data_IF_187336149077
#
_entry.id   IF_187336149077
#
_cell.length_a   1.000
_cell.length_b   1.000
_cell.length_c   1.000
_cell.angle_alpha   90.00
_cell.angle_beta   90.00
_cell.angle_gamma   90.00
#
_symmetry.space_group_name_H-M   'P 1'
#
loop_
_entity.id
_entity.type
_entity.pdbx_description
1 polymer ?
#
# COMPACT_ATOMS: atom_id res chain seq x y z
N UNK A 1 32.64 33.40 12.03
CA UNK A 1 33.93 33.06 12.17
C UNK A 1 34.27 31.39 11.90
N UNK A 2 34.73 31.16 10.46
CA UNK A 2 35.42 29.49 10.15
C UNK A 2 34.80 28.35 9.50
N UNK A 3 34.61 28.73 7.91
CA UNK A 3 34.66 27.82 7.32
C UNK A 3 35.33 26.90 7.41
N UNK A 4 34.94 25.55 7.29
CA UNK A 4 35.74 24.25 6.68
C UNK A 4 35.14 23.70 5.56
N UNK A 5 35.75 23.83 4.96
CA UNK A 5 35.77 23.20 3.44
C UNK A 5 36.54 21.80 3.40
N UNK A 6 36.23 20.52 3.02
CA UNK A 6 37.52 19.39 2.77
C UNK A 6 36.32 18.90 1.82
N UNK A 7 37.10 18.38 0.67
CA UNK A 7 37.52 17.99 -0.26
C UNK A 7 37.46 16.66 -0.95
N UNK A 8 37.24 16.70 -2.43
CA UNK A 8 37.19 15.57 -3.18
C UNK A 8 38.16 14.41 -3.12
N UNK A 9 38.30 13.12 -3.50
CA UNK A 9 38.76 11.96 -3.96
C UNK A 9 38.41 11.73 -5.00
N UNK A 10 38.87 12.04 -6.23
CA UNK A 10 38.47 11.26 -7.37
C UNK A 10 40.03 10.27 -7.54
N UNK A 11 39.48 9.04 -7.77
CA UNK A 11 40.54 7.93 -7.93
C UNK A 11 40.43 7.52 -9.24
N UNK A 12 41.08 7.96 -10.45
CA UNK A 12 40.91 7.63 -12.00
C UNK A 12 42.23 6.24 -11.97
N UNK A 13 41.70 5.18 -11.58
CA UNK A 13 42.43 4.06 -12.46
C UNK A 13 42.29 3.52 -13.99
N UNK A 14 43.16 4.15 -14.76
CA UNK A 14 43.50 3.78 -15.88
C UNK A 14 44.79 2.81 -15.60
N UNK A 15 44.33 1.31 -16.26
CA UNK A 15 44.79 0.04 -17.04
C UNK A 15 45.11 -0.29 -18.59
N UNK A 16 45.82 0.05 -18.90
CA UNK A 16 46.40 0.13 -20.33
C UNK A 16 47.45 -0.58 -20.22
N UNK A 17 46.89 -1.97 -20.92
CA UNK A 17 48.08 -3.18 -21.40
C UNK A 17 47.66 -3.85 -22.50
N UNK A 18 48.60 -3.55 -23.37
CA UNK A 18 48.74 -3.76 -24.82
C UNK A 18 49.60 -5.14 -24.69
N UNK A 19 49.56 -6.46 -25.77
CA UNK A 19 50.73 -7.48 -25.86
C UNK A 19 50.01 -7.58 -26.58
N UNK A 20 50.78 -7.43 -27.81
CA UNK A 20 51.14 -8.55 -29.13
C UNK A 20 51.56 -9.51 -29.14
N UNK A 21 51.86 -10.60 -29.98
CA UNK A 21 52.34 -11.21 -30.10
C UNK A 21 52.25 -12.81 -31.55
N UNK A 22 52.20 -12.53 -32.69
CA UNK A 22 52.27 -13.46 -33.62
C UNK A 22 52.01 -14.87 -33.17
N UNK A 23 51.32 -15.04 -34.59
CA UNK A 23 51.37 -16.43 -35.50
C UNK A 23 51.87 -17.93 -34.94
N UNK A 24 50.68 -18.66 -35.51
CA UNK A 24 51.17 -19.51 -36.51
C UNK A 24 49.92 -20.99 -36.48
N UNK A 25 49.24 -21.19 -37.57
CA UNK A 25 49.71 -22.28 -38.33
C UNK A 25 48.74 -23.52 -38.23
N UNK A 26 47.71 -23.87 -38.83
CA UNK A 26 47.01 -25.27 -39.58
C UNK A 26 46.28 -26.62 -39.07
N UNK A 27 45.38 -26.23 -39.08
CA UNK A 27 44.54 -27.77 -38.80
C UNK A 27 43.10 -27.45 -39.35
N UNK A 28 42.65 -28.37 -40.15
CA UNK A 28 41.19 -28.19 -40.57
C UNK A 28 40.35 -29.06 -39.53
N UNK A 29 39.37 -28.97 -39.20
CA UNK A 29 37.97 -29.64 -39.14
C UNK A 29 37.03 -28.99 -38.78
N UNK A 30 35.58 -28.22 -39.67
CA UNK A 30 34.78 -28.11 -39.24
C UNK A 30 33.51 -27.54 -37.82
N UNK A 31 33.59 -26.79 -38.42
CA UNK A 31 31.70 -26.32 -37.87
C UNK A 31 31.30 -26.75 -36.59
N UNK A 32 30.99 -26.22 -35.26
CA UNK A 32 29.49 -25.69 -34.72
C UNK A 32 29.78 -24.09 -34.34
N UNK A 33 29.24 -23.38 -34.89
CA UNK A 33 28.65 -22.21 -35.06
C UNK A 33 27.34 -22.62 -33.95
N UNK A 34 27.19 -22.20 -32.80
CA UNK A 34 26.29 -22.40 -31.80
C UNK A 34 26.14 -20.65 -31.92
N UNK A 35 25.26 -20.60 -32.69
CA UNK A 35 24.65 -19.14 -32.53
C UNK A 35 23.97 -18.68 -31.47
N UNK A 36 24.47 -17.87 -30.11
CA UNK A 36 24.11 -17.14 -29.36
C UNK A 36 22.96 -16.57 -29.94
N UNK A 37 21.57 -17.21 -29.42
CA UNK A 37 20.33 -16.50 -29.77
C UNK A 37 20.39 -15.76 -28.26
N UNK A 38 20.60 -14.16 -28.50
CA UNK A 38 20.44 -13.48 -27.36
C UNK A 38 18.47 -13.51 -27.54
N UNK A 39 18.62 -14.00 -26.22
CA UNK A 39 16.61 -13.79 -26.33
C UNK A 39 16.40 -12.94 -25.37
N UNK A 40 16.81 -11.68 -25.91
CA UNK A 40 16.25 -10.32 -25.50
C UNK A 40 14.75 -10.26 -25.60
N UNK A 41 14.07 -11.30 -25.06
CA UNK A 41 12.26 -10.95 -25.05
C UNK A 41 12.27 -9.83 -23.67
N UNK A 42 12.39 -8.68 -23.81
CA UNK A 42 11.56 -7.87 -23.02
C UNK A 42 10.41 -8.28 -22.96
N UNK A 43 10.24 -8.83 -21.72
CA UNK A 43 8.52 -9.23 -21.46
C UNK A 43 8.28 -7.70 -21.32
N UNK A 44 7.24 -7.12 -22.08
CA UNK A 44 6.35 -6.17 -21.85
C UNK A 44 5.88 -6.13 -20.63
N UNK A 45 5.82 -5.39 -20.02
CA UNK A 45 5.36 -5.11 -18.35
C UNK A 45 4.07 -4.85 -18.46
N UNK A 46 3.21 -5.95 -17.99
CA UNK A 46 1.75 -5.62 -17.69
C UNK A 46 1.48 -4.56 -17.56
N UNK A 47 0.31 -4.07 -17.97
CA UNK A 47 -0.18 -2.60 -17.66
C UNK A 47 -1.38 -3.00 -16.87
N UNK A 48 -1.41 -2.62 -15.73
CA UNK A 48 -2.92 -3.02 -14.97
C UNK A 48 -3.80 -1.67 -14.71
N UNK A 49 -4.77 -1.53 -14.88
CA UNK A 49 -6.13 -0.59 -13.82
C UNK A 49 -6.37 -1.16 -12.36
N UNK A 50 -5.74 0.17 -11.36
CA UNK A 50 -6.07 -0.51 -10.30
C UNK A 50 -7.18 1.00 -10.04
N UNK A 51 -8.24 0.50 -9.04
CA UNK A 51 -8.77 1.29 -8.62
C UNK A 51 -8.45 2.09 -7.01
N UNK A 52 -8.97 3.18 -6.82
CA UNK A 52 -8.96 4.01 -5.34
C UNK A 52 -10.32 4.20 -5.13
N UNK A 53 -10.83 3.78 -4.20
CA UNK A 53 -12.11 4.27 -2.90
C UNK A 53 -12.23 4.14 -1.71
N UNK A 54 -12.14 5.48 -1.41
CA UNK A 54 -11.76 5.56 0.24
C UNK A 54 -13.33 6.02 0.84
N UNK A 55 -13.20 6.96 2.01
CA UNK A 55 -14.25 7.39 2.49
C UNK A 55 -14.77 8.44 2.38
N UNK A 56 -13.62 9.47 2.06
CA UNK A 56 -13.86 10.43 1.11
C UNK A 56 -12.87 11.21 0.89
N UNK A 57 -12.26 12.24 0.01
CA UNK A 57 -11.75 12.83 -0.74
C UNK A 57 -11.55 14.33 -0.05
N UNK A 58 -12.44 14.51 1.50
CA UNK A 58 -11.98 16.23 1.46
C UNK A 58 -10.81 15.41 3.26
N UNK A 59 -10.97 14.05 3.53
CA UNK A 59 -9.78 14.08 4.41
C UNK A 59 -7.93 13.80 4.16
N UNK A 60 -7.44 14.93 4.12
CA UNK A 60 -6.02 15.06 3.85
C UNK A 60 -5.18 13.85 3.81
N UNK A 61 -5.34 12.83 4.94
CA UNK A 61 -5.37 11.61 4.62
C UNK A 61 -5.28 10.48 3.43
N UNK A 62 -6.79 10.56 2.92
CA UNK A 62 -6.65 10.34 2.11
C UNK A 62 -6.00 10.71 0.83
N UNK A 63 -6.10 11.84 0.59
CA UNK A 63 -5.67 12.71 -0.54
C UNK A 63 -3.86 12.22 -0.62
N UNK A 64 -3.06 12.27 0.51
CA UNK A 64 -1.68 11.71 0.80
C UNK A 64 -1.42 10.61 0.70
N UNK A 65 -2.88 9.55 0.67
CA UNK A 65 -2.24 7.82 0.50
C UNK A 65 -2.54 7.76 -1.02
N UNK A 66 -3.87 8.07 -1.76
CA UNK A 66 -3.76 8.40 -3.04
C UNK A 66 -2.91 8.84 -3.97
N UNK A 67 -2.10 10.13 -3.57
CA UNK A 67 -0.45 10.62 -4.20
C UNK A 67 0.61 9.42 -4.38
N UNK A 68 0.35 8.69 -2.91
CA UNK A 68 1.55 7.71 -3.02
C UNK A 68 1.58 6.59 -3.57
N UNK A 69 -0.37 6.10 -3.94
CA UNK A 69 -0.17 4.98 -4.21
C UNK A 69 -0.29 5.31 -6.11
N UNK A 70 -0.93 6.53 -6.63
CA UNK A 70 -0.43 6.82 -7.71
C UNK A 70 0.66 6.86 -7.93
N UNK A 71 1.86 7.37 -7.53
CA UNK A 71 2.70 7.56 -7.80
C UNK A 71 3.64 6.04 -7.97
N UNK A 72 3.17 4.94 -6.86
CA UNK A 72 3.69 3.73 -6.80
C UNK A 72 3.57 3.11 -8.44
N UNK A 73 1.84 2.91 -8.36
CA UNK A 73 1.17 2.36 -9.80
C UNK A 73 1.65 3.04 -11.21
N UNK A 74 1.52 4.50 -11.28
CA UNK A 74 2.44 4.90 -12.11
C UNK A 74 3.89 4.30 -13.12
N UNK A 75 4.55 4.83 -11.60
CA UNK A 75 5.76 4.15 -11.97
C UNK A 75 6.23 3.11 -12.49
N UNK A 76 5.07 1.67 -12.15
CA UNK A 76 5.24 0.40 -13.02
C UNK A 76 3.94 0.25 -14.22
N UNK A 77 4.22 1.62 -14.95
CA UNK A 77 3.75 2.06 -16.10
C UNK A 77 1.93 1.01 -15.97
N UNK A 78 1.06 1.37 -15.00
CA UNK A 78 -0.37 1.20 -14.40
C UNK A 78 -0.66 2.42 -14.26
N UNK A 79 -2.11 2.11 -14.20
CA UNK A 79 -3.03 3.49 -13.95
C UNK A 79 -3.95 3.32 -12.97
N UNK A 80 -4.28 4.30 -12.01
CA UNK A 80 -5.02 4.37 -10.64
C UNK A 80 -6.24 5.24 -11.13
N UNK A 81 -7.23 4.89 -11.07
CA UNK A 81 -8.83 5.38 -11.14
C UNK A 81 -9.00 5.90 -9.84
N UNK A 82 -9.38 7.36 -9.49
CA UNK A 82 -10.09 7.25 -7.99
C UNK A 82 -11.29 8.01 -8.17
N UNK A 83 -11.77 7.77 -7.15
CA UNK A 83 -13.49 8.01 -7.10
C UNK A 83 -13.38 8.05 -5.55
N UNK A 84 -14.19 9.40 -5.02
CA UNK A 84 -14.87 9.70 -4.12
C UNK A 84 -16.39 9.69 -4.09
N UNK A 85 -16.82 8.50 -3.11
CA UNK A 85 -18.09 8.47 -2.36
C UNK A 85 -18.54 9.10 -1.43
N UNK A 86 -17.96 10.56 -1.10
CA UNK A 86 -18.44 11.54 -0.39
C UNK A 86 -19.36 11.26 0.96
N UNK A 87 -18.53 9.99 2.12
CA UNK A 87 -19.39 9.35 2.97
C UNK A 87 -20.60 8.97 2.43
N UNK A 88 -20.81 8.68 1.44
CA UNK A 88 -22.48 7.94 0.94
C UNK A 88 -21.61 6.18 0.32
N UNK A 89 -22.23 4.79 1.20
CA UNK A 89 -21.64 4.02 0.80
C UNK A 89 -22.55 3.14 -0.43
N UNK A 90 -23.75 3.94 -0.83
CA UNK A 90 -24.32 3.72 -1.66
C UNK A 90 -23.91 4.35 -3.14
N UNK A 91 -23.30 5.63 -2.97
CA UNK A 91 -22.53 6.16 -3.97
C UNK A 91 -20.94 5.35 -4.35
N UNK A 92 -20.55 4.81 -3.04
CA UNK A 92 -19.78 3.90 -3.58
C UNK A 92 -19.54 2.62 -4.05
N UNK A 93 -20.82 1.90 -3.89
CA UNK A 93 -20.78 0.91 -4.45
C UNK A 93 -21.06 1.03 -5.77
N UNK A 94 -22.17 2.39 -6.52
CA UNK A 94 -22.66 1.99 -7.88
C UNK A 94 -20.99 3.19 -8.45
N UNK A 95 -20.15 3.66 -7.72
CA UNK A 95 -18.66 3.83 -7.88
C UNK A 95 -17.80 2.60 -8.41
N UNK A 96 -18.14 1.50 -7.71
CA UNK A 96 -17.07 0.41 -7.72
C UNK A 96 -17.95 -0.32 -8.65
N UNK A 97 -19.02 -0.20 -8.84
CA UNK A 97 -20.14 -1.23 -10.24
C UNK A 97 -19.22 -0.60 -11.35
N UNK A 98 -19.18 0.61 -11.43
CA UNK A 98 -18.85 1.02 -12.99
C UNK A 98 -17.22 1.40 -13.46
N UNK A 99 -16.21 0.88 -12.04
CA UNK A 99 -14.50 0.91 -12.14
C UNK A 99 -14.80 -0.45 -12.99
N UNK A 100 -15.55 -1.74 -12.51
CA UNK A 100 -15.42 -3.09 -13.01
C UNK A 100 -15.95 -3.28 -15.10
N UNK A 101 -16.98 -2.13 -14.86
CA UNK A 101 -17.44 -2.33 -16.11
C UNK A 101 -16.25 -1.56 -17.25
N UNK A 102 -15.69 -0.29 -16.52
CA UNK A 102 -14.68 -0.08 -16.83
C UNK A 102 -13.35 -0.77 -17.05
N UNK A 103 -13.53 -1.82 -16.82
CA UNK A 103 -11.99 -2.94 -16.43
C UNK A 103 -10.72 -2.76 -15.82
N UNK A 104 -11.54 -2.63 -14.42
CA UNK A 104 -10.74 -2.59 -13.12
C UNK A 104 -10.02 -3.89 -13.18
N UNK A 105 -8.48 -4.30 -13.03
CA UNK A 105 -7.49 -5.53 -12.54
C UNK A 105 -7.08 -5.91 -10.93
N UNK A 106 -7.15 -4.22 -10.40
CA UNK A 106 -7.79 -4.26 -8.69
C UNK A 106 -8.16 -3.08 -7.91
N UNK A 107 -8.50 -3.36 -7.02
CA UNK A 107 -8.73 -2.40 -6.41
C UNK A 107 -8.11 -2.02 -4.53
N UNK A 108 -8.08 -0.72 -4.28
CA UNK A 108 -7.73 -0.13 -2.36
C UNK A 108 -8.60 0.34 -2.23
N UNK A 109 -9.09 -0.20 -1.76
CA UNK A 109 -10.52 -0.05 -0.97
C UNK A 109 -10.42 0.08 0.62
N UNK A 110 -11.15 1.44 0.72
CA UNK A 110 -11.33 1.86 2.41
C UNK A 110 -12.84 1.92 2.52
N UNK A 111 -13.69 1.20 3.03
CA UNK A 111 -15.16 1.34 2.76
C UNK A 111 -16.22 2.33 3.73
N UNK A 112 -16.68 2.82 3.21
CA UNK A 112 -17.40 3.61 3.77
C UNK A 112 -18.50 3.22 5.13
N UNK A 113 -18.74 1.89 4.77
CA UNK A 113 -19.03 1.39 6.22
C UNK A 113 -19.28 -0.05 5.44
N UNK A 114 -18.21 -0.32 6.56
CA UNK A 114 -17.62 -2.17 6.89
C UNK A 114 -19.09 -3.44 6.45
N UNK A 115 -20.44 -3.28 6.56
CA UNK A 115 -21.05 -3.88 6.67
C UNK A 115 -21.98 -4.28 5.06
N UNK A 116 -22.31 -2.68 5.20
CA UNK A 116 -23.26 -2.22 3.93
C UNK A 116 -22.17 -2.87 2.21
N UNK A 117 -20.98 -2.66 2.40
CA UNK A 117 -20.30 -2.67 0.82
C UNK A 117 -20.06 -3.91 0.35
N UNK A 118 -20.72 -5.15 1.32
CA UNK A 118 -20.62 -6.64 0.99
C UNK A 118 -21.32 -6.82 -0.41
N UNK A 119 -22.14 -5.75 -1.08
CA UNK A 119 -22.59 -6.11 -2.41
C UNK A 119 -21.32 -5.86 -3.42
N UNK A 120 -21.12 -5.10 -3.01
CA UNK A 120 -19.37 -4.33 -3.62
C UNK A 120 -18.44 -5.49 -3.75
N UNK A 121 -18.53 -5.96 -2.64
CA UNK A 121 -16.71 -7.21 -2.59
C UNK A 121 -17.29 -8.27 -3.50
N UNK A 122 -19.00 -8.62 -3.26
CA UNK A 122 -19.39 -9.63 -4.21
C UNK A 122 -19.05 -9.39 -5.55
N UNK A 123 -19.34 -8.12 -6.20
CA UNK A 123 -19.47 -8.54 -7.48
C UNK A 123 -17.85 -7.62 -7.96
N UNK A 124 -17.05 -7.14 -6.95
CA UNK A 124 -15.53 -7.25 -7.09
C UNK A 124 -14.96 -8.52 -7.41
N UNK A 125 -15.11 -10.09 -6.94
CA UNK A 125 -14.53 -11.59 -6.55
C UNK A 125 -15.38 -12.18 -7.93
N UNK A 126 -16.33 -11.70 -8.57
CA UNK A 126 -17.00 -11.83 -9.63
C UNK A 126 -16.49 -11.73 -10.66
N UNK A 127 -16.41 -10.43 -10.44
CA UNK A 127 -15.23 -9.78 -11.86
C UNK A 127 -13.58 -10.46 -11.84
N UNK A 128 -13.32 -10.98 -10.78
CA UNK A 128 -11.87 -11.42 -10.62
C UNK A 128 -10.94 -9.74 -10.14
N UNK A 129 -11.39 -8.73 -10.04
CA UNK A 129 -10.78 -8.21 -9.32
C UNK A 129 -10.18 -8.32 -8.26
N UNK A 130 -8.88 -7.85 -8.08
CA UNK A 130 -8.27 -8.27 -6.75
C UNK A 130 -8.48 -7.07 -6.03
N UNK A 131 -9.16 -7.25 -4.94
CA UNK A 131 -9.29 -6.57 -3.39
C UNK A 131 -8.13 -6.40 -2.30
N UNK A 132 -7.62 -5.20 -2.16
CA UNK A 132 -6.57 -4.79 -1.18
C UNK A 132 -7.61 -4.00 -0.12
N UNK A 133 -8.11 -4.54 0.35
CA UNK A 133 -8.48 -3.49 1.32
C UNK A 133 -7.69 -2.67 2.23
N UNK A 134 -7.47 -1.45 2.82
CA UNK A 134 -7.33 -0.40 3.43
C UNK A 134 -7.96 0.14 4.43
N UNK A 135 -6.27 0.13 5.48
CA UNK A 135 -7.24 1.43 6.88
C UNK A 135 -8.20 0.60 7.70
N UNK A 136 -9.86 1.10 7.11
CA UNK A 136 -10.74 0.14 8.06
C UNK A 136 -11.07 -1.04 7.10
N UNK A 137 -11.34 -2.34 8.06
CA UNK A 137 -11.40 -3.33 7.50
C UNK A 137 -12.68 -3.90 7.39
N UNK A 138 -12.96 -4.02 6.61
CA UNK A 138 -14.54 -4.64 5.45
C UNK A 138 -14.88 -6.13 6.82
N UNK A 139 -16.24 -6.22 6.90
CA UNK A 139 -16.94 -7.38 7.61
C UNK A 139 -16.38 -8.63 7.39
N UNK A 140 -16.73 -8.87 5.96
CA UNK A 140 -16.39 -9.96 4.91
C UNK A 140 -15.45 -10.15 4.25
N UNK A 141 -14.43 -10.69 5.34
CA UNK A 141 -12.74 -10.37 5.13
C UNK A 141 -12.49 -11.62 3.91
N UNK A 142 -13.68 -12.78 3.76
CA UNK A 142 -13.31 -13.99 3.10
C UNK A 142 -13.16 -13.42 1.73
N UNK A 143 -13.68 -12.08 0.93
CA UNK A 143 -13.52 -11.21 -0.43
C UNK A 143 -12.53 -10.50 -0.53
N UNK A 144 -11.06 -10.33 0.66
CA UNK A 144 -10.50 -9.91 0.52
C UNK A 144 -9.08 -10.27 0.13
N UNK A 145 -8.30 -9.85 -0.73
CA UNK A 145 -6.86 -10.61 -1.07
C UNK A 145 -6.11 -9.98 -0.41
N UNK A 146 -5.74 -8.83 0.30
CA UNK A 146 -4.96 -8.72 1.33
C UNK A 146 -6.30 -7.23 2.11
N UNK A 147 -5.76 -7.26 3.38
CA UNK A 147 -5.50 -6.19 4.00
C UNK A 147 -4.34 -5.21 4.64
N UNK A 148 -4.57 -4.16 4.46
CA UNK A 148 -3.43 -3.07 5.07
C UNK A 148 -3.99 -1.87 6.10
N UNK A 149 -3.55 -2.02 7.05
CA UNK A 149 -3.59 -1.44 8.14
C UNK A 149 -3.28 -1.17 8.97
N UNK A 150 -3.52 -0.36 10.13
CA UNK A 150 -3.33 -0.49 11.68
C UNK A 150 -3.90 -1.16 12.69
N UNK A 151 -3.22 -1.91 13.52
CA UNK A 151 -3.36 -2.72 14.86
C UNK A 151 -4.06 -1.57 15.77
N UNK A 152 -5.36 -1.10 15.37
CA UNK A 152 -6.25 -0.17 15.96
C UNK A 152 -6.35 -0.70 17.61
N UNK A 153 -6.53 -1.96 17.78
CA UNK A 153 -6.85 -2.66 19.69
C UNK A 153 -5.57 -2.04 19.67
N UNK A 154 -4.39 -2.69 19.23
CA UNK A 154 -3.08 -2.34 20.20
C UNK A 154 -3.10 -0.87 20.26
N UNK A 155 -2.92 -0.33 19.34
CA UNK A 155 -3.14 1.50 19.67
C UNK A 155 -3.97 2.30 21.08
N UNK A 156 -4.91 1.67 21.00
CA UNK A 156 -5.64 1.86 21.87
C UNK A 156 -5.29 1.55 23.35
N UNK A 157 -4.54 0.29 23.67
CA UNK A 157 -4.38 -0.41 24.07
C UNK A 157 -2.92 0.52 24.86
N UNK A 158 -2.34 0.73 23.84
CA UNK A 158 -0.79 1.97 24.33
C UNK A 158 -1.75 3.27 24.84
N UNK A 159 -2.63 3.50 24.38
CA UNK A 159 -2.91 5.01 24.58
C UNK A 159 -3.34 4.62 26.13
N UNK A 160 -4.30 3.36 26.74
CA UNK A 160 -4.48 3.64 27.60
C UNK A 160 -3.45 3.20 29.06
N UNK A 161 -2.40 2.45 28.61
CA UNK A 161 -1.69 2.32 29.52
C UNK A 161 -0.91 3.23 30.14
N UNK A 162 -0.24 4.21 28.60
CA UNK A 162 0.75 5.47 28.72
C UNK A 162 -0.48 6.51 29.98
N UNK A 163 -1.60 6.67 29.68
CA UNK A 163 -2.45 7.08 30.86
C UNK A 163 -2.30 6.46 32.10
N UNK A 164 -2.11 5.40 32.24
CA UNK A 164 -2.05 5.12 33.42
C UNK A 164 -1.26 5.31 34.54
N UNK A 165 0.54 5.11 33.37
CA UNK A 165 1.78 5.69 33.84
C UNK A 165 1.81 7.29 34.15
N UNK A 166 0.70 8.00 33.19
CA UNK A 166 1.10 9.69 33.45
C UNK A 166 -0.38 9.92 35.02
N UNK A 167 -1.28 9.09 35.36
CA UNK A 167 -2.34 8.95 36.14
C UNK A 167 -2.31 7.51 36.61
N UNK A 168 -1.17 7.69 38.12
CA UNK A 168 -1.44 5.98 38.35
C UNK A 168 -2.87 5.98 39.35
N UNK A 169 -2.90 7.08 39.84
CA UNK A 169 -4.41 6.99 40.93
C UNK A 169 -5.21 7.20 40.10
N UNK A 170 -5.58 6.91 38.73
CA UNK A 170 -6.83 7.10 38.31
C UNK A 170 -7.06 8.34 37.81
N UNK A 171 -8.82 8.61 37.36
CA UNK A 171 -8.77 10.12 37.52
C UNK A 171 -10.73 9.92 36.79
N UNK A 172 -10.92 10.95 36.12
CA UNK A 172 -12.03 11.74 35.51
C UNK A 172 -11.83 11.47 34.17
N UNK A 173 -12.08 10.72 33.23
CA UNK A 173 -11.88 10.95 31.71
C UNK A 173 -13.05 11.18 30.82
N UNK A 174 -12.69 11.52 29.35
CA UNK A 174 -13.85 11.76 28.38
C UNK A 174 -13.40 11.29 26.83
N UNK A 175 -14.15 10.37 26.59
CA UNK A 175 -13.64 9.78 25.03
C UNK A 175 -14.97 10.47 24.23
N UNK A 176 -13.95 11.15 23.44
CA UNK A 176 -14.79 11.49 22.24
C UNK A 176 -14.75 10.95 21.22
N UNK A 177 -16.04 9.75 21.26
CA UNK A 177 -16.27 9.00 20.01
C UNK A 177 -16.36 9.48 18.71
N UNK A 178 -16.10 8.79 17.58
CA UNK A 178 -16.41 8.77 16.08
C UNK A 178 -17.58 8.37 15.76
N UNK A 179 -17.85 8.38 14.19
CA UNK A 179 -19.09 7.44 13.91
C UNK A 179 -18.46 5.87 13.78
N UNK A 180 -19.43 4.74 13.69
CA UNK A 180 -19.48 3.28 13.95
C UNK A 180 -18.16 2.96 12.68
N UNK A 181 -17.18 3.14 12.63
CA UNK A 181 -15.82 2.45 11.96
C UNK A 181 -15.17 1.80 12.54
N UNK A 182 -15.00 0.87 12.53
CA UNK A 182 -14.15 -0.73 13.02
C UNK A 182 -13.20 -0.21 13.69
N UNK A 183 -12.25 0.64 13.11
CA UNK A 183 -10.86 1.23 13.44
C UNK A 183 -11.42 2.33 14.94
N UNK A 184 -12.09 2.97 14.88
CA UNK A 184 -12.54 3.71 16.34
C UNK A 184 -12.71 2.89 16.82
N UNK A 185 -13.75 1.86 16.69
CA UNK A 185 -14.19 1.04 17.98
C UNK A 185 -13.45 -0.07 18.47
N UNK A 186 -12.45 -0.36 17.67
CA UNK A 186 -11.33 -1.58 18.09
C UNK A 186 -10.33 -0.46 19.39
N UNK A 187 -10.31 0.87 18.46
CA UNK A 187 -9.14 1.67 19.63
C UNK A 187 -9.60 2.22 20.61
N UNK A 188 -10.92 2.33 20.70
CA UNK A 188 -11.92 2.82 22.41
C UNK A 188 -11.85 1.22 22.99
N UNK A 189 -11.77 0.29 22.51
CA UNK A 189 -12.03 -1.04 22.67
C UNK A 189 -10.61 -1.40 23.85
N UNK A 190 -9.52 -1.10 22.53
CA UNK A 190 -8.38 -1.39 23.35
C UNK A 190 -7.74 -0.60 24.93
N UNK A 191 -8.50 0.45 24.44
CA UNK A 191 -8.04 1.74 25.37
C UNK A 191 -9.12 1.11 26.65
N UNK A 192 -10.59 1.04 26.65
CA UNK A 192 -11.38 0.57 27.59
C UNK A 192 -10.72 -0.55 27.95
N UNK A 193 -10.04 -1.83 27.71
CA UNK A 193 -9.66 -2.78 27.91
C UNK A 193 -8.68 -2.41 29.43
N UNK A 194 -7.01 -1.68 28.88
CA UNK A 194 -6.11 -1.14 29.20
C UNK A 194 -6.29 -1.12 30.59
N UNK A 195 -7.61 0.53 30.66
CA UNK A 195 -7.93 1.17 32.13
C UNK A 195 -8.94 0.65 32.76
N UNK A 196 -9.33 -0.39 32.46
CA UNK A 196 -10.28 -1.35 33.32
C UNK A 196 -9.66 -1.74 35.28
N UNK A 197 -10.58 -1.19 35.99
CA UNK A 197 -9.98 -1.79 37.28
C UNK A 197 -8.64 -0.73 37.42
N UNK A 198 -8.25 0.09 36.81
CA UNK A 198 -7.44 1.26 37.31
C UNK A 198 -7.83 2.78 37.79
N UNK A 199 -9.66 2.58 38.17
CA UNK A 199 -9.91 3.64 39.16
C UNK A 199 -9.66 5.29 38.20
N UNK A 200 -10.14 5.09 36.56
CA UNK A 200 -10.94 5.92 35.71
C UNK A 200 -12.28 6.01 35.44
N UNK A 201 -12.74 7.00 35.26
CA UNK A 201 -14.26 7.00 35.49
C UNK A 201 -14.71 7.72 33.95
#
# INVERSE_FOLDING_TARGET
>A
MKKKIFSIFLVMVLCIGMTAGCKKNVGTSQDNAIAEEDDDSKEEAKSYRFGFSCITMENPYYITLEQALREAVEAQGSTLVTKDPALNVDTQIEQIHQMIKDGLDAIFLCPVSRDAITPALKELKEADVKIINIDTEVKDTDYIDAFIGSDNKAAGQLCGEDLIQQSPDGGKIVILEGLTQNSIVERITGFEEAIAGKGFE
#
